data_IF_797998197441
#
_entry.id   IF_797998197441
#
_cell.length_a   1.000
_cell.length_b   1.000
_cell.length_c   1.000
_cell.angle_alpha   90.00
_cell.angle_beta   90.00
_cell.angle_gamma   90.00
#
_symmetry.space_group_name_H-M   'P 1'
#
loop_
_entity.id
_entity.type
_entity.pdbx_description
1 polymer ?
#
# COMPACT_ATOMS: atom_id res chain seq x y z
N UNK A 1 46.37 106.63 -20.53
CA UNK A 1 47.39 107.87 -19.91
C UNK A 1 47.33 107.50 -18.55
N UNK A 2 48.10 106.83 -17.59
CA UNK A 2 48.47 107.13 -16.17
C UNK A 2 48.60 108.87 -15.91
N UNK A 3 47.29 108.99 -15.10
CA UNK A 3 47.38 109.73 -13.79
C UNK A 3 48.11 109.38 -12.70
N UNK A 4 49.21 109.77 -12.99
CA UNK A 4 50.41 109.67 -11.69
C UNK A 4 50.23 111.30 -10.93
N UNK A 5 49.73 110.63 -9.64
CA UNK A 5 50.15 111.42 -8.60
C UNK A 5 51.79 112.05 -8.81
N UNK A 6 52.12 113.01 -9.37
CA UNK A 6 53.31 113.30 -9.52
C UNK A 6 53.61 114.41 -8.23
N UNK A 7 53.87 113.51 -7.55
CA UNK A 7 54.92 114.58 -6.24
C UNK A 7 55.55 115.42 -6.96
N UNK A 8 55.80 116.55 -7.04
CA UNK A 8 56.12 117.69 -7.74
C UNK A 8 57.54 118.12 -6.74
N UNK A 9 58.44 117.41 -6.18
CA UNK A 9 59.61 117.60 -5.49
C UNK A 9 60.42 118.94 -5.61
N UNK A 10 60.23 119.92 -6.82
CA UNK A 10 60.84 120.77 -7.08
C UNK A 10 60.20 121.94 -6.22
N UNK A 11 58.97 121.84 -6.68
CA UNK A 11 57.65 123.10 -6.31
C UNK A 11 57.59 122.75 -4.92
N UNK A 12 57.64 121.50 -3.81
CA UNK A 12 57.85 121.14 -2.77
C UNK A 12 59.24 121.76 -2.10
N UNK A 13 60.31 121.99 -3.01
CA UNK A 13 62.10 122.09 -1.87
C UNK A 13 61.49 123.38 -2.28
N UNK A 14 61.38 124.16 -3.17
CA UNK A 14 60.78 125.56 -3.25
C UNK A 14 60.26 126.08 -2.35
N UNK A 15 58.81 125.68 -1.80
CA UNK A 15 58.24 125.96 -0.26
C UNK A 15 58.68 125.95 0.32
N UNK A 16 59.77 125.04 1.15
CA UNK A 16 59.93 125.05 2.45
C UNK A 16 61.33 126.08 2.01
N UNK A 17 62.25 126.46 1.16
CA UNK A 17 62.88 127.89 0.74
C UNK A 17 62.16 128.37 1.48
N UNK A 18 61.42 128.82 0.66
CA UNK A 18 60.31 130.16 0.56
C UNK A 18 59.79 130.12 1.98
N UNK A 19 59.92 128.69 3.16
CA UNK A 19 58.94 129.07 4.81
C UNK A 19 60.70 129.25 5.23
N UNK A 20 61.36 129.25 4.66
CA UNK A 20 62.66 129.44 5.72
C UNK A 20 64.02 128.68 5.85
N UNK A 21 63.27 127.21 5.41
CA UNK A 21 64.32 126.35 5.29
C UNK A 21 65.54 126.38 4.47
N UNK A 22 67.12 126.12 4.65
CA UNK A 22 68.68 125.97 3.73
C UNK A 22 68.45 125.25 2.67
N UNK A 23 68.69 125.84 1.57
CA UNK A 23 68.56 124.74 0.20
C UNK A 23 68.57 123.49 0.40
N UNK A 24 69.74 122.63 0.83
CA UNK A 24 70.01 121.53 1.07
C UNK A 24 69.21 120.96 1.91
N UNK A 25 68.67 121.54 3.08
CA UNK A 25 67.12 120.95 4.52
C UNK A 25 65.89 120.82 3.39
N UNK A 26 65.28 121.52 2.53
CA UNK A 26 64.19 121.98 1.55
C UNK A 26 64.73 120.67 0.48
N UNK A 27 65.91 120.61 -0.07
CA UNK A 27 65.82 119.41 -0.80
C UNK A 27 65.67 117.95 -0.38
N UNK A 28 66.45 117.95 0.73
CA UNK A 28 66.51 116.65 1.21
C UNK A 28 64.99 116.34 2.16
N UNK A 29 64.29 117.11 2.46
CA UNK A 29 63.11 117.09 2.69
C UNK A 29 62.12 116.61 2.10
N UNK A 30 62.11 116.94 0.40
CA UNK A 30 61.70 117.15 -0.22
C UNK A 30 62.03 115.58 -1.29
N UNK A 31 62.83 115.11 -1.46
CA UNK A 31 64.10 113.81 -1.82
C UNK A 31 62.82 112.68 -0.55
N UNK A 32 63.52 112.93 0.40
CA UNK A 32 62.66 111.71 1.55
C UNK A 32 61.70 111.93 1.55
N UNK A 33 60.55 112.49 1.06
CA UNK A 33 59.52 112.48 1.14
C UNK A 33 58.71 112.07 -0.17
N UNK A 34 59.50 112.57 -1.11
CA UNK A 34 58.99 111.73 -2.76
C UNK A 34 59.47 110.02 -2.41
N UNK A 35 60.22 109.59 -2.02
CA UNK A 35 60.75 108.35 -1.46
C UNK A 35 59.94 107.62 -1.05
N UNK A 36 59.55 108.46 0.19
CA UNK A 36 58.77 107.59 0.98
C UNK A 36 57.29 107.78 0.62
N UNK A 37 56.51 108.54 -0.23
CA UNK A 37 55.46 108.14 -0.84
C UNK A 37 55.56 107.38 -2.38
N UNK A 38 56.41 107.08 -2.65
CA UNK A 38 57.05 106.12 -4.16
C UNK A 38 56.96 104.73 -3.50
N UNK A 39 57.80 104.57 -2.46
CA UNK A 39 57.85 103.24 -1.82
C UNK A 39 56.62 102.51 -1.01
N UNK A 40 55.93 103.50 -0.23
CA UNK A 40 55.13 102.92 0.27
C UNK A 40 53.28 103.42 -0.03
N UNK A 41 53.24 103.30 -1.24
CA UNK A 41 52.18 103.58 -2.06
C UNK A 41 51.62 102.61 -3.13
N UNK A 42 50.41 101.90 -2.88
CA UNK A 42 49.94 101.22 -4.06
C UNK A 42 49.97 102.25 -5.60
N UNK A 43 50.34 101.96 -6.77
CA UNK A 43 50.03 102.55 -7.83
C UNK A 43 48.32 102.00 -8.15
N UNK A 44 47.95 103.21 -9.05
CA UNK A 44 46.48 103.42 -9.63
C UNK A 44 46.76 101.91 -10.51
N UNK A 45 47.28 101.47 -11.46
CA UNK A 45 48.15 99.99 -12.17
C UNK A 45 47.66 98.75 -11.13
N UNK A 46 47.96 99.25 -10.07
CA UNK A 46 48.03 97.81 -8.96
C UNK A 46 46.56 98.10 -8.55
N UNK A 47 46.23 98.74 -8.04
CA UNK A 47 44.71 99.13 -8.04
C UNK A 47 43.86 98.23 -8.67
N UNK A 48 43.80 99.11 -10.04
CA UNK A 48 42.97 98.56 -11.28
C UNK A 48 43.11 96.93 -11.89
N UNK A 49 44.79 96.28 -11.46
CA UNK A 49 44.85 95.14 -11.42
C UNK A 49 44.22 94.08 -10.48
N UNK A 50 43.84 94.74 -8.97
CA UNK A 50 43.38 94.28 -7.71
C UNK A 50 41.92 94.56 -8.20
N UNK A 51 41.16 95.13 -8.59
CA UNK A 51 39.93 95.18 -8.63
C UNK A 51 39.36 94.49 -9.73
N UNK A 52 40.33 93.99 -11.09
CA UNK A 52 40.15 93.01 -12.06
C UNK A 52 39.82 92.01 -11.42
N UNK A 53 40.56 91.53 -10.72
CA UNK A 53 41.06 90.37 -9.92
C UNK A 53 39.65 90.20 -9.13
N UNK A 54 39.31 91.16 -8.75
CA UNK A 54 38.41 91.12 -7.66
C UNK A 54 37.09 90.91 -8.46
N UNK A 55 36.85 91.22 -9.37
CA UNK A 55 35.19 91.45 -10.73
C UNK A 55 35.43 89.86 -11.02
N UNK A 56 36.71 89.04 -11.56
CA UNK A 56 36.77 87.96 -11.87
C UNK A 56 36.41 86.73 -10.87
N UNK A 57 36.80 86.93 -9.84
CA UNK A 57 36.37 86.30 -8.50
C UNK A 57 35.70 85.84 -8.20
N UNK A 58 34.29 87.32 -8.27
CA UNK A 58 33.01 87.30 -8.10
C UNK A 58 32.33 87.14 -9.20
N UNK A 59 33.12 86.67 -10.32
CA UNK A 59 31.95 86.01 -11.26
C UNK A 59 32.40 84.46 -11.51
N UNK A 60 33.40 84.26 -10.79
CA UNK A 60 33.47 82.84 -10.41
C UNK A 60 32.52 82.46 -9.60
N UNK A 61 32.63 82.99 -8.34
CA UNK A 61 31.71 82.56 -7.19
C UNK A 61 30.16 82.43 -7.61
N UNK A 62 29.90 83.74 -8.28
CA UNK A 62 28.31 83.83 -8.54
C UNK A 62 27.90 82.27 -9.97
N UNK A 63 29.20 81.81 -10.87
CA UNK A 63 28.73 80.62 -11.47
C UNK A 63 28.79 79.35 -10.01
N UNK A 64 29.62 79.05 -9.55
CA UNK A 64 29.51 78.18 -8.26
C UNK A 64 28.27 78.27 -7.05
N UNK A 65 28.08 79.24 -6.88
CA UNK A 65 26.61 79.70 -5.89
C UNK A 65 25.69 78.91 -7.24
N UNK A 66 25.43 79.20 -8.24
CA UNK A 66 24.54 78.99 -9.31
C UNK A 66 24.39 76.98 -9.80
N UNK A 67 25.67 76.75 -9.81
CA UNK A 67 26.12 75.43 -9.77
C UNK A 67 25.11 74.42 -8.57
N UNK A 68 25.72 75.15 -7.41
CA UNK A 68 25.04 75.32 -5.74
C UNK A 68 23.97 74.31 -6.08
N UNK A 69 23.06 75.56 -6.26
CA UNK A 69 21.65 75.78 -6.09
C UNK A 69 20.76 75.05 -7.05
N UNK A 70 21.54 74.50 -8.37
CA UNK A 70 21.10 73.06 -9.38
C UNK A 70 21.02 71.90 -8.52
N UNK A 71 22.23 71.49 -7.98
CA UNK A 71 22.55 70.45 -6.92
C UNK A 71 21.51 70.46 -5.53
N UNK A 72 21.58 71.33 -5.45
CA UNK A 72 20.78 71.31 -4.28
C UNK A 72 19.28 71.17 -4.58
N UNK A 73 18.96 71.41 -5.53
CA UNK A 73 17.14 71.80 -6.26
C UNK A 73 17.17 70.06 -7.00
N UNK A 74 18.07 69.23 -7.18
CA UNK A 74 18.21 67.64 -7.71
C UNK A 74 18.19 67.56 -6.77
N UNK A 75 19.19 67.44 -5.72
CA UNK A 75 19.18 67.03 -4.01
C UNK A 75 17.86 66.64 -3.40
N UNK A 76 17.03 67.60 -3.66
CA UNK A 76 15.31 68.00 -3.46
C UNK A 76 14.49 66.83 -4.34
N UNK A 77 14.88 67.35 -4.61
CA UNK A 77 13.82 66.06 -5.84
C UNK A 77 14.02 64.51 -5.59
N UNK A 78 15.53 64.20 -5.57
CA UNK A 78 15.58 62.64 -4.97
C UNK A 78 15.46 62.35 -3.61
N UNK A 79 15.25 63.10 -2.69
CA UNK A 79 14.77 62.98 -1.47
C UNK A 79 13.19 63.26 -1.44
N UNK A 80 12.86 63.60 -2.21
CA UNK A 80 11.16 63.29 -2.46
C UNK A 80 10.74 62.10 -2.68
N UNK A 81 11.53 61.43 -3.81
CA UNK A 81 11.06 60.51 -4.56
C UNK A 81 11.38 59.10 -3.90
N UNK A 82 12.35 59.20 -2.68
CA UNK A 82 12.92 58.31 -1.42
C UNK A 82 11.69 58.52 -0.39
N UNK A 83 11.52 59.29 0.15
CA UNK A 83 10.19 59.90 0.77
C UNK A 83 8.61 58.75 0.63
N UNK A 84 8.86 59.00 -1.11
CA UNK A 84 7.87 58.23 -1.87
C UNK A 84 7.96 56.95 -1.90
N UNK A 85 9.42 56.48 -2.11
CA UNK A 85 9.68 55.00 -2.33
C UNK A 85 9.05 54.04 -0.58
N UNK A 86 10.12 54.93 0.42
CA UNK A 86 9.74 54.36 1.95
C UNK A 86 8.46 54.78 1.96
N UNK A 87 7.26 55.18 1.59
CA UNK A 87 5.94 55.44 1.91
C UNK A 87 5.34 53.84 1.27
N UNK A 88 5.99 53.74 0.19
CA UNK A 88 5.15 52.39 -0.53
C UNK A 88 5.83 50.86 -0.23
N UNK A 89 7.59 51.29 0.28
CA UNK A 89 7.71 49.48 1.33
C UNK A 89 6.80 49.86 2.68
N UNK A 90 6.70 51.02 3.59
CA UNK A 90 5.85 50.84 4.53
C UNK A 90 4.14 50.95 4.40
N UNK A 91 3.41 50.63 3.84
CA UNK A 91 2.32 50.22 3.14
C UNK A 91 2.20 47.98 2.50
N UNK A 92 3.91 47.47 2.00
CA UNK A 92 3.57 46.71 1.68
C UNK A 92 4.29 46.07 3.12
N UNK A 93 4.60 46.08 3.64
CA UNK A 93 5.42 45.78 5.05
C UNK A 93 3.92 45.36 5.69
N UNK A 94 2.86 45.97 6.18
CA UNK A 94 1.72 46.29 6.47
C UNK A 94 1.04 45.11 5.61
N UNK A 95 0.90 44.89 4.44
CA UNK A 95 0.35 44.08 3.62
C UNK A 95 0.53 42.73 4.14
N UNK A 96 2.24 42.39 4.33
CA UNK A 96 2.71 41.48 4.51
C UNK A 96 2.30 40.98 6.10
N UNK A 97 1.92 41.99 7.09
CA UNK A 97 1.67 41.77 8.43
C UNK A 97 0.32 40.85 8.39
N UNK A 98 -0.54 41.62 7.79
CA UNK A 98 -2.00 40.97 7.55
C UNK A 98 -2.05 39.38 7.09
N UNK A 99 -1.32 39.64 5.99
CA UNK A 99 -0.79 38.34 5.24
C UNK A 99 -0.50 36.92 6.22
N UNK A 100 0.77 37.48 7.09
CA UNK A 100 1.46 36.68 7.88
C UNK A 100 0.43 36.07 9.18
N UNK A 101 -0.47 37.09 9.61
CA UNK A 101 -1.37 37.10 10.45
C UNK A 101 -2.61 36.13 10.14
N UNK A 102 -2.97 35.95 8.90
CA UNK A 102 -3.97 35.06 8.06
C UNK A 102 -3.18 33.49 8.17
N UNK A 103 -2.39 33.36 7.57
CA UNK A 103 -1.48 31.72 7.77
C UNK A 103 -1.32 31.85 8.94
N UNK A 104 -1.57 32.52 9.56
CA UNK A 104 -1.10 31.78 11.00
C UNK A 104 -2.61 31.45 11.81
N UNK A 105 -3.51 32.05 11.66
CA UNK A 105 -4.50 31.42 11.82
C UNK A 105 -5.08 30.15 11.07
N UNK A 106 -4.66 30.30 9.61
CA UNK A 106 -5.32 28.92 8.68
C UNK A 106 -4.30 27.63 9.09
N UNK A 107 -3.00 28.14 9.28
CA UNK A 107 -2.24 27.04 10.13
C UNK A 107 -2.72 26.26 11.47
N UNK A 108 -3.36 27.04 12.08
CA UNK A 108 -3.89 27.04 13.28
C UNK A 108 -5.53 26.06 13.20
N UNK A 109 -6.19 26.71 12.54
CA UNK A 109 -7.19 26.28 11.83
C UNK A 109 -7.09 24.37 11.85
N UNK A 110 -6.31 24.39 10.38
CA UNK A 110 -5.45 23.16 9.91
C UNK A 110 -5.16 22.40 11.05
N UNK A 111 -4.39 22.91 11.99
CA UNK A 111 -4.09 21.72 12.93
C UNK A 111 -4.79 21.43 14.10
N UNK A 112 -5.60 21.94 14.92
CA UNK A 112 -6.73 21.59 15.19
C UNK A 112 -7.76 20.62 14.47
N UNK A 113 -7.78 20.76 12.72
CA UNK A 113 -9.08 19.94 12.12
C UNK A 113 -8.32 18.51 12.12
N UNK A 114 -6.84 18.42 12.05
CA UNK A 114 -5.99 16.96 11.71
C UNK A 114 -6.09 16.63 13.19
N UNK A 115 -5.69 17.34 14.47
CA UNK A 115 -6.27 16.40 15.58
C UNK A 115 -7.69 15.76 15.86
N UNK A 116 -8.48 16.58 15.28
CA UNK A 116 -9.66 16.01 15.35
C UNK A 116 -10.10 14.49 15.11
N UNK A 117 -9.47 14.53 14.02
CA UNK A 117 -9.80 13.65 12.81
C UNK A 117 -8.83 12.57 13.38
N UNK A 118 -7.14 12.12 13.74
CA UNK A 118 -6.61 11.45 14.49
C UNK A 118 -7.21 11.05 15.33
N UNK A 119 -7.83 12.19 15.97
CA UNK A 119 -8.91 11.11 17.51
C UNK A 119 -9.82 11.06 16.98
N UNK A 120 -10.79 11.22 15.81
CA UNK A 120 -12.07 10.74 15.70
C UNK A 120 -11.36 8.57 14.87
N UNK A 121 -10.55 8.88 13.82
CA UNK A 121 -9.65 7.71 13.59
C UNK A 121 -9.49 6.50 14.46
N UNK A 122 -8.76 7.53 15.80
CA UNK A 122 -8.15 6.50 16.86
C UNK A 122 -9.20 5.81 17.58
N UNK A 123 -10.82 6.23 17.64
CA UNK A 123 -11.71 5.74 18.12
C UNK A 123 -12.35 4.73 17.93
N UNK A 124 -12.31 5.06 16.35
CA UNK A 124 -13.22 4.31 15.42
C UNK A 124 -12.36 2.80 14.58
N UNK A 125 -10.84 2.81 15.51
CA UNK A 125 -9.93 2.07 15.00
C UNK A 125 -10.30 0.98 16.45
N UNK A 126 -10.23 1.82 17.46
CA UNK A 126 -10.34 0.98 18.50
C UNK A 126 -11.61 0.11 18.45
N UNK A 127 -12.86 0.94 18.41
CA UNK A 127 -14.08 0.14 18.91
C UNK A 127 -14.12 -0.90 16.93
N UNK A 128 -13.98 -0.52 16.27
CA UNK A 128 -13.30 -1.97 15.34
C UNK A 128 -12.39 -3.32 15.62
N UNK A 129 -11.45 -2.77 16.59
CA UNK A 129 -10.51 -3.77 16.99
C UNK A 129 -11.84 -5.01 18.39
N UNK A 130 -12.33 -3.94 19.01
CA UNK A 130 -12.83 -4.68 20.26
C UNK A 130 -13.79 -5.59 19.39
N UNK A 131 -14.70 -4.88 18.03
CA UNK A 131 -15.81 -5.70 17.62
C UNK A 131 -15.45 -7.25 17.03
N UNK A 132 -14.07 -6.90 16.47
CA UNK A 132 -13.67 -8.24 15.60
C UNK A 132 -13.04 -8.98 16.95
N UNK A 133 -12.99 -8.78 17.93
CA UNK A 133 -12.61 -9.56 18.66
C UNK A 133 -13.68 -10.44 19.53
N UNK A 134 -14.40 -9.57 19.86
CA UNK A 134 -15.79 -10.34 20.20
C UNK A 134 -16.21 -11.62 19.37
N UNK A 135 -16.35 -11.07 18.12
CA UNK A 135 -16.88 -11.97 16.77
C UNK A 135 -15.63 -13.31 17.04
N UNK A 136 -14.72 -13.00 17.02
CA UNK A 136 -13.87 -13.93 16.80
C UNK A 136 -13.86 -14.95 18.21
N UNK A 137 -14.05 -14.57 19.28
CA UNK A 137 -14.26 -15.03 20.50
C UNK A 137 -16.11 -15.67 20.57
N UNK A 138 -16.57 -15.38 19.13
CA UNK A 138 -17.93 -15.86 19.55
C UNK A 138 -17.87 -17.07 18.51
N UNK A 139 -17.11 -16.94 17.51
CA UNK A 139 -16.86 -18.03 16.40
C UNK A 139 -16.19 -19.26 17.62
N UNK A 140 -14.89 -18.70 17.84
CA UNK A 140 -14.58 -19.77 18.74
C UNK A 140 -15.32 -20.69 19.74
N UNK A 141 -16.02 -19.97 20.29
CA UNK A 141 -17.83 -20.99 21.35
C UNK A 141 -17.87 -21.69 20.28
N UNK A 142 -18.81 -21.01 19.69
CA UNK A 142 -19.86 -21.83 18.60
C UNK A 142 -18.83 -22.98 17.81
N UNK A 143 -17.80 -22.76 17.33
CA UNK A 143 -16.93 -23.74 17.06
C UNK A 143 -16.84 -24.92 17.62
N UNK A 144 -16.31 -24.40 19.01
CA UNK A 144 -16.42 -25.41 20.06
C UNK A 144 -17.57 -26.58 20.32
N UNK A 145 -18.47 -25.70 20.80
CA UNK A 145 -20.16 -26.42 20.78
C UNK A 145 -20.71 -26.88 19.72
N UNK A 146 -20.09 -26.80 18.47
CA UNK A 146 -20.36 -27.88 17.63
C UNK A 146 -19.28 -29.24 17.20
N UNK A 147 -18.33 -29.07 17.72
CA UNK A 147 -16.72 -30.16 17.91
C UNK A 147 -17.77 -31.12 19.02
N UNK A 148 -18.34 -30.45 19.81
CA UNK A 148 -18.85 -31.70 20.94
C UNK A 148 -19.61 -32.11 20.82
N UNK A 149 -20.48 -31.32 19.56
CA UNK A 149 -22.00 -32.28 19.32
C UNK A 149 -21.86 -33.06 18.66
N UNK A 150 -20.52 -33.25 18.03
CA UNK A 150 -20.31 -34.07 16.64
C UNK A 150 -19.79 -35.19 17.46
N UNK A 151 -18.80 -35.22 17.99
CA UNK A 151 -18.30 -36.37 19.39
C UNK A 151 -19.33 -37.27 19.88
N UNK A 152 -20.54 -36.56 20.24
CA UNK A 152 -21.70 -37.40 20.64
C UNK A 152 -22.56 -37.40 19.43
N UNK A 153 -22.49 -37.51 18.67
CA UNK A 153 -23.27 -37.77 18.11
C UNK A 153 -22.43 -39.21 17.31
N UNK A 154 -20.88 -38.69 17.11
CA UNK A 154 -20.21 -39.79 16.64
C UNK A 154 -19.82 -40.42 17.86
N UNK A 155 -20.12 -40.81 18.77
CA UNK A 155 -19.66 -41.43 19.75
C UNK A 155 -21.11 -42.35 20.16
N UNK A 156 -22.53 -42.41 19.35
CA UNK A 156 -24.04 -42.28 19.34
C UNK A 156 -23.90 -43.42 18.82
N UNK A 157 -23.66 -42.82 17.23
CA UNK A 157 -23.56 -44.10 15.93
C UNK A 157 -22.38 -44.84 15.76
N UNK A 158 -21.34 -44.94 16.73
CA UNK A 158 -20.44 -45.83 17.39
C UNK A 158 -20.86 -47.03 18.27
N UNK A 159 -21.58 -46.52 19.21
CA UNK A 159 -22.67 -47.27 20.08
C UNK A 159 -23.80 -48.45 19.48
N UNK A 160 -24.56 -47.50 18.17
CA UNK A 160 -25.58 -48.05 17.57
C UNK A 160 -25.24 -49.20 16.97
N UNK A 161 -24.07 -48.92 15.95
CA UNK A 161 -23.45 -49.93 14.66
C UNK A 161 -22.85 -51.04 15.99
N UNK A 162 -22.86 -51.06 17.08
CA UNK A 162 -21.67 -52.35 17.30
C UNK A 162 -23.12 -52.72 18.33
N UNK A 163 -24.17 -52.43 18.77
CA UNK A 163 -25.42 -53.10 18.89
C UNK A 163 -26.21 -54.06 17.89
N UNK A 164 -26.26 -53.18 16.91
CA UNK A 164 -26.72 -53.68 15.85
C UNK A 164 -25.87 -54.91 15.19
N UNK A 165 -24.40 -54.88 15.32
CA UNK A 165 -23.06 -56.06 14.83
C UNK A 165 -23.65 -57.16 16.03
N UNK A 166 -23.99 -57.42 17.46
CA UNK A 166 -24.53 -57.82 18.15
C UNK A 166 -25.62 -58.61 17.89
N UNK A 167 -26.86 -57.99 17.61
CA UNK A 167 -28.11 -58.63 16.97
C UNK A 167 -27.90 -59.03 15.97
N UNK A 168 -26.79 -58.72 14.95
CA UNK A 168 -26.81 -59.46 13.61
C UNK A 168 -25.89 -60.96 13.88
N UNK A 169 -25.15 -60.89 14.85
CA UNK A 169 -24.25 -62.10 14.96
C UNK A 169 -25.15 -62.98 16.06
N UNK A 170 -25.75 -62.35 16.61
CA UNK A 170 -27.26 -63.77 17.16
C UNK A 170 -27.87 -64.12 16.01
N UNK A 171 -28.77 -63.73 15.86
CA UNK A 171 -29.32 -63.88 14.48
C UNK A 171 -29.06 -65.11 13.28
N UNK A 172 -27.78 -64.53 13.04
CA UNK A 172 -26.59 -65.43 12.32
C UNK A 172 -26.29 -66.62 13.28
N UNK A 173 -25.88 -66.78 14.30
CA UNK A 173 -25.91 -68.04 15.97
C UNK A 173 -27.09 -69.06 15.69
N UNK A 174 -28.30 -68.30 15.76
CA UNK A 174 -29.66 -69.10 15.67
C UNK A 174 -29.99 -69.63 14.61
N UNK A 175 -29.73 -68.79 13.19
CA UNK A 175 -30.13 -69.72 12.04
C UNK A 175 -29.10 -70.88 11.67
N UNK A 176 -28.26 -70.80 12.38
CA UNK A 176 -27.08 -71.38 12.22
C UNK A 176 -27.42 -72.76 13.03
N UNK A 177 -28.13 -72.54 14.17
CA UNK A 177 -28.94 -73.61 14.98
C UNK A 177 -30.15 -74.21 14.15
N UNK A 178 -30.66 -73.05 13.52
CA UNK A 178 -31.78 -74.00 13.33
C UNK A 178 -31.30 -74.90 11.73
N UNK A 179 -30.28 -74.26 10.91
CA UNK A 179 -30.23 -75.44 9.81
C UNK A 179 -29.75 -76.65 10.35
N UNK A 180 -28.93 -77.09 11.26
CA UNK A 180 -28.03 -77.78 11.81
C UNK A 180 -29.45 -78.79 12.20
N UNK A 181 -29.85 -78.21 12.93
CA UNK A 181 -31.87 -78.81 13.17
C UNK A 181 -32.26 -79.97 12.30
N UNK A 182 -32.65 -78.80 11.55
CA UNK A 182 -33.08 -79.25 10.27
C UNK A 182 -32.24 -80.04 9.17
N UNK A 183 -31.14 -80.45 9.09
CA UNK A 183 -30.26 -81.49 8.52
C UNK A 183 -30.55 -83.00 9.29
N UNK A 184 -30.04 -82.51 10.63
CA UNK A 184 -30.60 -83.91 11.78
C UNK A 184 -31.73 -84.34 11.35
N UNK A 185 -32.78 -83.97 11.23
CA UNK A 185 -34.19 -84.13 11.12
C UNK A 185 -34.24 -84.99 9.27
N UNK A 186 -33.92 -84.21 8.54
CA UNK A 186 -33.58 -84.60 7.13
C UNK A 186 -33.29 -86.04 6.93
N UNK A 187 -31.67 -85.88 7.84
CA UNK A 187 -31.14 -87.43 7.85
C UNK A 187 -31.70 -88.88 8.36
N UNK A 188 -32.79 -88.03 9.91
CA UNK A 188 -33.19 -89.45 10.38
C UNK A 188 -34.64 -89.22 9.55
N UNK A 189 -35.59 -88.67 8.59
CA UNK A 189 -36.46 -89.02 7.83
C UNK A 189 -35.88 -90.11 6.92
N UNK A 190 -34.47 -89.66 5.99
CA UNK A 190 -34.11 -90.10 4.89
C UNK A 190 -33.84 -91.67 5.37
N UNK A 191 -33.23 -92.27 6.23
CA UNK A 191 -32.61 -93.54 7.38
C UNK A 191 -34.23 -94.21 7.69
N UNK A 192 -35.00 -93.55 7.71
CA UNK A 192 -36.58 -94.29 8.18
C UNK A 192 -37.11 -94.72 6.64
N UNK A 193 -37.11 -93.53 6.04
CA UNK A 193 -37.92 -93.93 4.39
C UNK A 193 -36.98 -94.99 3.53
N UNK A 194 -35.70 -94.92 3.82
CA UNK A 194 -34.40 -96.01 3.39
C UNK A 194 -34.63 -97.01 4.20
N UNK A 195 -34.80 -97.50 5.37
CA UNK A 195 -35.57 -98.45 6.04
C UNK A 195 -36.91 -99.43 6.05
N UNK A 196 -37.75 -98.22 5.51
CA UNK A 196 -39.62 -98.49 5.42
C UNK A 196 -39.16 -99.04 3.57
N UNK A 197 -38.35 -98.57 3.13
CA UNK A 197 -38.34 -99.48 1.47
C UNK A 197 -37.66 -100.53 1.28
N UNK A 198 -36.69 -100.52 1.84
CA UNK A 198 -35.88 -102.13 2.12
C UNK A 198 -36.54 -102.91 2.38
N UNK A 199 -37.73 -103.04 3.95
CA UNK A 199 -38.23 -104.01 4.29
C UNK A 199 -39.37 -103.98 3.42
N UNK A 200 -39.85 -102.98 2.66
CA UNK A 200 -40.92 -103.06 1.11
C UNK A 200 -40.67 -104.28 0.42
N UNK A 201 -39.60 -103.51 -0.20
CA UNK A 201 -39.06 -103.96 -1.22
C UNK A 201 -38.53 -105.68 -1.42
N UNK A 202 -37.41 -105.78 -0.22
CA UNK A 202 -37.22 -106.89 0.29
C UNK A 202 -38.62 -107.79 0.63
N UNK A 203 -39.27 -107.47 0.84
CA UNK A 203 -40.41 -108.51 1.70
C UNK A 203 -41.64 -108.81 0.52
N UNK A 204 -41.24 -107.97 -0.82
CA UNK A 204 -42.16 -108.24 -2.50
C UNK A 204 -41.14 -109.35 -3.34
N UNK A 205 -39.88 -108.79 -2.75
CA UNK A 205 -39.13 -110.14 -3.66
C UNK A 205 -39.58 -111.18 -3.04
N UNK A 206 -38.81 -111.79 -1.96
CA UNK A 206 -39.43 -112.92 -0.97
C UNK A 206 -40.72 -113.64 -1.50
N UNK A 207 -41.86 -112.52 -1.25
CA UNK A 207 -43.12 -112.73 -2.05
C UNK A 207 -42.98 -113.66 -3.43
N UNK A 208 -42.63 -112.24 -4.44
CA UNK A 208 -42.04 -112.95 -5.91
C UNK A 208 -41.01 -114.27 -6.19
N UNK A 209 -40.14 -114.26 -5.39
CA UNK A 209 -39.41 -115.91 -5.46
C UNK A 209 -40.13 -116.78 -4.54
N UNK A 210 -40.88 -116.47 -4.11
CA UNK A 210 -41.70 -117.68 -3.35
C UNK A 210 -42.74 -118.68 -4.34
N UNK A 211 -43.38 -117.43 -5.02
CA UNK A 211 -44.32 -118.07 -6.23
C UNK A 211 -43.43 -118.11 -7.48
N UNK A 212 -42.16 -117.63 -7.95
CA UNK A 212 -41.75 -117.91 -8.52
C UNK A 212 -41.15 -119.63 -8.68
N UNK A 213 -40.32 -119.70 -7.37
CA UNK A 213 -40.50 -121.31 -6.68
C UNK A 213 -41.36 -122.35 -7.36
N UNK A 214 -42.66 -121.93 -6.25
CA UNK A 214 -43.89 -122.86 -5.90
C UNK A 214 -44.54 -123.36 -7.91
N UNK A 215 -44.20 -121.81 -8.80
CA UNK A 215 -44.65 -121.99 -10.19
C UNK A 215 -43.68 -123.22 -10.95
N UNK A 216 -42.17 -123.15 -10.90
CA UNK A 216 -41.57 -123.93 -11.12
C UNK A 216 -41.15 -125.02 -10.46
N UNK A 217 -41.83 -125.52 -9.53
CA UNK A 217 -42.12 -126.98 -8.76
C UNK A 217 -43.19 -127.35 -9.28
N UNK A 218 -44.55 -126.79 -9.86
CA UNK A 218 -45.71 -127.30 -10.41
C UNK A 218 -45.38 -127.34 -11.82
N UNK A 219 -44.86 -127.12 -12.89
CA UNK A 219 -44.58 -127.51 -14.01
C UNK A 219 -43.65 -127.64 -14.69
N UNK A 220 -42.69 -129.23 -14.20
CA UNK A 220 -41.34 -129.51 -15.09
C UNK A 220 -41.54 -129.51 -16.88
N UNK A 221 -41.12 -128.63 -17.06
CA UNK A 221 -40.88 -128.45 -18.29
C UNK A 221 -40.10 -128.63 -19.03
N UNK A 222 -40.00 -130.12 -19.17
CA UNK A 222 -39.28 -130.99 -20.46
C UNK A 222 -39.67 -130.22 -21.97
N UNK A 223 -38.47 -129.91 -22.81
CA UNK A 223 -38.33 -129.87 -24.16
C UNK A 223 -36.78 -128.87 -24.55
N UNK A 224 -36.12 -129.63 -25.55
CA UNK A 224 -34.95 -129.40 -26.12
C UNK A 224 -34.02 -127.60 -26.28
N UNK A 225 -33.10 -127.82 -26.14
CA UNK A 225 -32.10 -126.83 -26.60
C UNK A 225 -32.25 -126.52 -28.19
N UNK A 226 -31.78 -125.28 -28.43
CA UNK A 226 -31.03 -124.50 -29.53
C UNK A 226 -30.64 -123.93 -29.10
N UNK A 227 -28.81 -124.06 -29.35
CA UNK A 227 -28.16 -122.57 -29.49
C UNK A 227 -27.71 -122.06 -30.60
N UNK A 228 -27.93 -121.06 -30.82
CA UNK A 228 -27.17 -119.82 -31.80
C UNK A 228 -25.55 -119.99 -31.85
N UNK A 229 -24.36 -119.40 -32.89
CA UNK A 229 -23.40 -119.64 -32.70
C UNK A 229 -22.98 -118.48 -32.05
N UNK A 230 -21.27 -118.37 -31.33
CA UNK A 230 -20.46 -117.12 -31.01
C UNK A 230 -20.20 -116.39 -32.14
N UNK A 231 -18.93 -114.99 -31.91
CA UNK A 231 -18.55 -114.15 -32.51
C UNK A 231 -19.53 -113.06 -32.86
N UNK A 232 -19.28 -111.99 -33.04
CA UNK A 232 -17.87 -111.38 -32.42
C UNK A 232 -18.14 -109.73 -31.95
N UNK A 233 -17.39 -109.18 -31.72
CA UNK A 233 -16.77 -108.03 -30.94
C UNK A 233 -17.27 -106.54 -31.71
N UNK A 234 -17.89 -105.27 -31.33
CA UNK A 234 -17.58 -103.86 -31.67
C UNK A 234 -18.47 -103.31 -31.17
N UNK A 235 -18.85 -102.56 -30.24
CA UNK A 235 -18.27 -100.76 -30.17
C UNK A 235 -18.54 -99.92 -30.61
N UNK A 236 -19.21 -99.06 -29.74
CA UNK A 236 -19.14 -97.42 -29.62
C UNK A 236 -19.86 -96.78 -30.46
N UNK A 237 -20.78 -95.62 -30.01
CA UNK A 237 -21.22 -94.20 -30.69
C UNK A 237 -22.41 -94.47 -31.12
N UNK A 238 -23.77 -93.37 -31.32
CA UNK A 238 -23.36 -91.89 -31.22
C UNK A 238 -24.11 -91.47 -30.17
N UNK A 239 -23.71 -90.40 -29.56
CA UNK A 239 -23.66 -89.15 -30.23
C UNK A 239 -24.75 -87.99 -30.00
N UNK A 240 -24.31 -86.75 -30.13
CA UNK A 240 -25.56 -85.48 -30.75
C UNK A 240 -26.78 -85.33 -29.25
N UNK A 241 -27.22 -84.27 -28.91
CA UNK A 241 -26.76 -83.09 -28.98
C UNK A 241 -27.19 -81.73 -28.32
N UNK A 242 -26.72 -80.57 -28.59
CA UNK A 242 -27.29 -79.32 -28.03
C UNK A 242 -28.30 -78.35 -28.83
N UNK A 243 -29.48 -77.73 -27.82
CA UNK A 243 -28.85 -76.47 -28.46
C UNK A 243 -28.49 -75.68 -26.86
N UNK A 244 -28.47 -74.36 -27.15
CA UNK A 244 -27.77 -73.65 -27.97
C UNK A 244 -28.81 -72.07 -27.66
N UNK A 245 -28.88 -71.00 -27.25
CA UNK A 245 -28.91 -69.57 -27.14
C UNK A 245 -29.27 -69.52 -25.70
N UNK A 246 -28.99 -68.24 -24.74
CA UNK A 246 -28.70 -66.94 -26.07
C UNK A 246 -29.30 -66.11 -24.61
N UNK A 247 -29.30 -64.83 -24.37
CA UNK A 247 -27.74 -64.00 -24.60
C UNK A 247 -28.12 -63.12 -23.30
N UNK A 248 -27.45 -61.97 -22.84
CA UNK A 248 -26.57 -60.88 -23.22
C UNK A 248 -25.31 -60.35 -22.23
N UNK A 249 -24.82 -59.54 -22.86
CA UNK A 249 -24.01 -58.74 -21.69
C UNK A 249 -24.70 -57.51 -21.66
N UNK A 250 -24.27 -56.22 -20.73
CA UNK A 250 -22.94 -55.37 -21.05
C UNK A 250 -21.97 -54.87 -20.30
N UNK A 251 -21.27 -54.53 -20.36
CA UNK A 251 -19.95 -54.14 -19.16
C UNK A 251 -19.90 -52.89 -19.22
N UNK A 252 -19.70 -52.10 -17.75
CA UNK A 252 -18.44 -50.92 -17.65
C UNK A 252 -19.08 -49.57 -18.03
N UNK A 253 -19.15 -48.54 -16.99
CA UNK A 253 -18.85 -47.53 -17.13
C UNK A 253 -17.80 -46.70 -15.90
N UNK A 254 -17.40 -45.65 -16.23
CA UNK A 254 -16.21 -45.29 -14.93
C UNK A 254 -16.96 -44.00 -14.02
N UNK A 255 -16.62 -43.84 -12.98
CA UNK A 255 -15.80 -42.98 -12.09
C UNK A 255 -16.50 -41.20 -12.53
N UNK A 256 -17.08 -40.53 -11.71
CA UNK A 256 -16.52 -39.46 -10.68
C UNK A 256 -16.28 -40.37 -9.33
#
# INVERSE_FOLDING_TARGET
MPSTATFDTLKFAKRLREAGFSEPQAEAQAELLAEALAERLASKEDVAALDGKIEIRVAEIRRDIKELDVQVSEVKRDIKELDVQISEVKRDIKELDVRISEVKRDIKELDGKVDLQVAEIKRNIKELDGNVDLQVAEIKRDIKELDGKVDLQVAEIKRDIKELDGKVALQVADIKRDIKELDVKFESRIKELELRMVIKLGGMIVIGAGLLATANRIWPASVQYVAPPAQEMRQLAPAVGRPDGGATLPPGQEVP
#
